data_IF_689251689752
#
_entry.id   IF_689251689752
#
_cell.length_a   1.000
_cell.length_b   1.000
_cell.length_c   1.000
_cell.angle_alpha   90.00
_cell.angle_beta   90.00
_cell.angle_gamma   90.00
#
_symmetry.space_group_name_H-M   'P 1'
#
loop_
_entity.id
_entity.type
_entity.pdbx_description
1 polymer ?
#
# COMPACT_ATOMS: atom_id res chain seq x y z
N UNK A 1 -15.90 11.67 6.14
CA UNK A 1 -15.74 11.85 4.47
C UNK A 1 -14.13 11.08 4.32
N UNK A 2 -14.56 10.21 3.23
CA UNK A 2 -13.05 9.36 2.79
C UNK A 2 -12.51 9.82 1.67
N UNK A 3 -11.03 10.29 2.07
CA UNK A 3 -10.14 11.16 0.92
C UNK A 3 -9.09 9.65 0.40
N UNK A 4 -8.70 10.59 -0.67
CA UNK A 4 -7.56 9.66 -1.50
C UNK A 4 -6.67 10.22 -1.60
N UNK A 5 -5.55 9.95 -0.53
CA UNK A 5 -3.69 10.37 -0.46
C UNK A 5 -3.28 10.07 -1.92
N UNK A 6 -2.11 10.96 -2.70
CA UNK A 6 -1.51 10.91 -3.78
C UNK A 6 -0.41 11.19 -3.58
N UNK A 7 0.42 10.33 -3.13
CA UNK A 7 2.21 10.76 -2.90
C UNK A 7 2.36 9.90 -3.49
N UNK A 8 3.21 10.44 -4.94
CA UNK A 8 3.97 9.80 -5.94
C UNK A 8 2.42 8.85 -6.83
N UNK A 9 3.50 8.13 -7.18
CA UNK A 9 2.73 6.95 -8.32
C UNK A 9 1.92 6.03 -6.99
N UNK A 10 2.12 6.06 -5.67
CA UNK A 10 1.23 5.30 -4.70
C UNK A 10 -0.04 6.31 -3.95
N UNK A 11 -1.34 5.11 -4.17
CA UNK A 11 -2.32 6.06 -3.54
C UNK A 11 -3.28 5.40 -2.36
N UNK A 12 -3.75 5.89 -1.29
CA UNK A 12 -3.81 5.47 0.03
C UNK A 12 -5.01 5.88 0.13
N UNK A 13 -5.92 4.92 0.44
CA UNK A 13 -7.38 5.28 0.85
C UNK A 13 -7.20 5.73 2.61
N UNK A 14 -7.61 7.08 3.08
CA UNK A 14 -8.11 7.34 4.19
C UNK A 14 -9.05 8.36 4.31
N UNK A 15 -9.31 8.21 5.79
CA UNK A 15 -10.37 9.35 6.19
C UNK A 15 -9.93 10.55 7.22
N UNK A 16 -10.38 11.55 7.48
CA UNK A 16 -10.05 12.49 8.30
C UNK A 16 -10.19 12.00 9.88
N UNK A 17 -9.70 11.60 10.52
CA UNK A 17 -9.73 11.41 12.64
C UNK A 17 -9.87 12.28 12.62
N UNK A 18 -9.10 13.41 12.52
CA UNK A 18 -9.05 14.73 13.08
C UNK A 18 -8.88 16.43 12.55
N UNK A 19 -9.50 17.48 13.03
CA UNK A 19 -9.17 18.62 12.12
C UNK A 19 -8.06 19.47 13.22
N UNK A 20 -7.15 19.49 13.27
CA UNK A 20 -6.81 20.57 14.35
C UNK A 20 -6.28 21.81 14.15
N UNK A 21 -7.01 22.90 12.69
CA UNK A 21 -6.89 23.97 12.43
C UNK A 21 -7.89 23.91 11.13
N UNK A 22 -7.73 25.07 10.56
CA UNK A 22 -8.30 25.24 9.17
C UNK A 22 -7.47 24.50 8.01
N UNK A 23 -6.49 24.23 8.06
CA UNK A 23 -5.22 23.95 7.51
C UNK A 23 -4.60 22.60 7.15
N UNK A 24 -4.49 22.31 8.50
CA UNK A 24 -3.89 20.77 9.11
C UNK A 24 -5.40 19.73 9.46
N UNK A 25 -5.19 18.41 8.55
CA UNK A 25 -5.88 17.47 9.07
C UNK A 25 -5.13 16.10 9.20
N UNK A 26 -5.58 15.44 10.20
CA UNK A 26 -5.02 14.07 10.31
C UNK A 26 -6.15 13.30 9.43
N UNK A 27 -5.36 12.43 9.27
CA UNK A 27 -5.63 11.44 8.24
C UNK A 27 -5.72 9.36 8.63
N UNK A 28 -6.21 8.85 8.78
CA UNK A 28 -6.53 7.09 9.48
C UNK A 28 -6.69 6.74 7.88
N UNK A 29 -6.15 5.39 8.00
CA UNK A 29 -6.31 4.56 7.44
C UNK A 29 -6.09 3.38 7.69
N UNK A 30 -7.14 1.91 6.98
CA UNK A 30 -7.36 0.64 7.59
C UNK A 30 -5.83 -0.14 8.33
N UNK A 31 -4.67 0.76 7.97
CA UNK A 31 -3.24 0.22 8.44
C UNK A 31 -2.88 1.21 10.58
N UNK A 32 -3.82 2.13 10.21
CA UNK A 32 -3.31 3.09 11.47
C UNK A 32 -3.54 4.69 11.15
N UNK A 33 -3.63 5.37 11.94
CA UNK A 33 -3.55 6.95 11.83
C UNK A 33 -2.31 7.34 11.56
N UNK A 34 -1.90 7.75 10.16
CA UNK A 34 -0.91 8.53 9.78
C UNK A 34 -0.18 9.80 11.04
N UNK A 35 1.36 9.59 10.83
CA UNK A 35 2.34 10.14 11.56
C UNK A 35 2.14 11.87 11.50
N UNK A 36 1.45 12.13 10.00
CA UNK A 36 2.29 13.35 9.41
C UNK A 36 0.50 14.43 9.08
N UNK A 37 0.51 15.56 9.79
CA UNK A 37 -0.08 16.49 9.06
C UNK A 37 -0.15 16.26 7.93
N UNK A 38 -1.66 16.60 7.38
CA UNK A 38 -1.64 16.87 5.66
C UNK A 38 -2.48 18.53 5.56
N UNK A 39 -2.51 19.26 4.48
CA UNK A 39 -3.09 20.02 3.78
C UNK A 39 -4.11 19.94 2.76
N UNK A 40 -4.90 20.61 2.95
CA UNK A 40 -6.32 20.08 1.68
C UNK A 40 -5.55 20.01 0.34
N UNK A 41 -4.36 20.10 0.30
CA UNK A 41 -4.15 20.33 -1.33
C UNK A 41 -3.18 18.94 -1.21
N UNK A 42 -3.15 17.93 -0.33
CA UNK A 42 -2.18 16.62 -0.13
C UNK A 42 -2.70 15.84 -0.71
N UNK A 43 -4.02 16.04 -0.81
CA UNK A 43 -5.24 14.83 -0.87
C UNK A 43 -6.54 15.34 -1.77
N UNK A 44 -7.02 14.15 -2.51
CA UNK A 44 -8.31 14.29 -2.95
C UNK A 44 -9.65 13.86 -2.31
N UNK A 45 -10.52 14.51 -2.86
CA UNK A 45 -11.95 13.53 -2.29
C UNK A 45 -12.10 12.49 -2.97
N UNK A 46 -12.84 11.68 -2.26
CA UNK A 46 -13.15 10.46 -2.59
C UNK A 46 -14.57 10.08 -2.51
N UNK A 47 -15.09 9.76 -3.60
CA UNK A 47 -16.78 10.10 -3.65
C UNK A 47 -17.58 8.63 -2.64
N UNK A 48 -16.81 7.71 -3.12
CA UNK A 48 -17.31 6.86 -2.42
C UNK A 48 -16.71 6.50 -0.63
N UNK A 49 -17.40 6.09 0.59
CA UNK A 49 -16.77 5.92 1.97
C UNK A 49 -16.52 4.49 2.31
N UNK A 50 -14.94 4.43 1.86
CA UNK A 50 -14.68 3.04 1.67
C UNK A 50 -13.95 2.69 3.20
N UNK A 51 -14.05 3.40 4.17
CA UNK A 51 -13.16 3.63 5.39
C UNK A 51 -14.32 4.06 6.34
N UNK A 52 -15.11 3.18 7.48
CA UNK A 52 -15.53 4.31 8.45
C UNK A 52 -14.41 4.59 9.50
N UNK A 53 -14.50 5.17 10.42
CA UNK A 53 -14.28 6.09 11.23
C UNK A 53 -13.62 4.90 12.05
N UNK A 54 -14.69 3.59 12.88
CA UNK A 54 -14.74 3.03 13.42
C UNK A 54 -13.87 2.17 13.23
N UNK A 55 -13.11 2.16 11.65
CA UNK A 55 -11.84 1.08 11.11
C UNK A 55 -10.57 1.35 11.11
N UNK A 56 -10.32 2.36 11.75
CA UNK A 56 -9.09 3.37 11.84
C UNK A 56 -8.62 2.59 13.17
N UNK A 57 -7.51 1.68 13.13
CA UNK A 57 -6.54 1.66 14.85
C UNK A 57 -6.20 2.97 15.18
N UNK A 58 -6.30 2.72 16.51
CA UNK A 58 -5.88 4.03 17.42
C UNK A 58 -3.51 3.67 16.89
N UNK A 59 -3.10 2.87 16.35
CA UNK A 59 -1.53 2.56 15.99
C UNK A 59 -1.45 3.92 14.85
N UNK A 60 -0.07 4.65 15.35
CA UNK A 60 0.57 5.10 14.72
C UNK A 60 1.21 4.48 13.64
N UNK A 61 1.16 5.06 12.08
CA UNK A 61 1.67 4.86 11.47
C UNK A 61 2.22 5.47 10.10
N UNK A 62 3.66 5.27 9.77
CA UNK A 62 3.75 6.02 8.20
C UNK A 62 2.82 5.91 7.10
N UNK A 63 2.65 6.76 6.25
CA UNK A 63 2.56 6.65 4.51
C UNK A 63 3.15 5.30 3.76
N UNK A 64 4.10 5.44 4.16
CA UNK A 64 4.99 3.83 3.52
C UNK A 64 4.67 3.13 4.61
N UNK A 65 4.10 2.40 5.71
CA UNK A 65 4.48 1.75 5.87
C UNK A 65 2.50 1.10 5.82
N UNK A 66 1.68 1.88 5.81
CA UNK A 66 0.42 2.23 5.35
C UNK A 66 0.19 1.51 3.76
N UNK A 67 0.45 1.89 3.16
CA UNK A 67 0.52 1.62 1.87
C UNK A 67 1.00 0.11 1.72
N UNK A 68 2.10 -0.20 2.14
CA UNK A 68 2.87 -1.57 2.51
C UNK A 68 1.94 -2.51 3.22
N UNK A 69 1.41 -2.05 4.10
CA UNK A 69 0.59 -3.05 4.86
C UNK A 69 -0.63 -3.65 4.20
N UNK A 70 -1.29 -2.61 3.12
CA UNK A 70 -2.51 -2.28 2.69
C UNK A 70 -2.54 -3.16 1.08
N UNK A 71 -0.90 -3.27 0.55
CA UNK A 71 -0.74 -3.40 -0.58
C UNK A 71 -0.57 -5.05 -0.58
N UNK A 72 -1.28 -5.56 -1.88
CA UNK A 72 -0.88 -7.19 -2.25
C UNK A 72 0.47 -7.40 -2.22
N UNK A 73 1.08 -6.21 -2.78
CA UNK A 73 2.55 -6.81 -3.01
C UNK A 73 3.89 -6.29 -1.91
N UNK A 74 3.47 -5.53 -0.46
CA UNK A 74 4.65 -5.39 0.12
C UNK A 74 4.98 -3.73 0.00
N UNK A 75 4.40 -2.80 -0.81
CA UNK A 75 4.99 -1.63 -0.58
C UNK A 75 5.53 -0.77 -1.94
N UNK A 76 6.21 -1.90 -2.31
CA UNK A 76 7.04 -1.74 -4.20
C UNK A 76 6.16 -1.46 -4.92
N UNK A 77 4.88 -1.79 -5.29
CA UNK A 77 3.88 -2.47 -6.42
C UNK A 77 4.38 -3.48 -7.40
N UNK A 78 5.46 -4.08 -7.35
CA UNK A 78 5.63 -5.42 -7.99
C UNK A 78 6.27 -6.07 -6.82
N UNK A 79 5.99 -7.42 -7.24
CA UNK A 79 6.69 -8.47 -6.25
C UNK A 79 7.87 -9.22 -8.03
N UNK A 80 8.73 -9.49 -7.25
CA UNK A 80 10.05 -9.67 -8.30
C UNK A 80 10.80 -10.98 -7.49
N UNK A 81 10.97 -11.92 -7.96
CA UNK A 81 12.08 -12.76 -7.22
C UNK A 81 13.31 -12.66 -7.91
N UNK A 82 14.53 -12.82 -7.32
CA UNK A 82 15.92 -12.76 -7.81
C UNK A 82 16.37 -14.32 -7.77
N UNK A 83 15.87 -14.84 -8.20
CA UNK A 83 16.36 -16.34 -9.11
C UNK A 83 16.91 -16.65 -10.02
N UNK A 84 17.98 -16.94 -10.31
CA UNK A 84 18.66 -17.64 -11.83
C UNK A 84 18.88 -18.56 -11.80
N UNK A 85 18.20 -19.40 -11.47
CA UNK A 85 17.52 -21.06 -11.95
C UNK A 85 16.20 -20.85 -11.61
N UNK A 86 15.54 -22.12 -12.39
CA UNK A 86 14.07 -22.69 -12.15
C UNK A 86 13.45 -22.15 -10.72
N UNK A 87 12.40 -21.81 -10.74
CA UNK A 87 11.63 -21.35 -9.31
C UNK A 87 10.53 -22.02 -9.04
N UNK A 88 11.38 -23.35 -8.51
CA UNK A 88 10.82 -24.77 -8.15
C UNK A 88 10.47 -24.48 -6.79
N UNK A 89 10.83 -23.92 -5.69
CA UNK A 89 11.15 -24.40 -4.27
C UNK A 89 10.64 -22.98 -3.84
N UNK A 90 10.52 -22.81 -2.27
CA UNK A 90 10.15 -21.87 -1.54
C UNK A 90 11.20 -21.25 -1.35
N UNK A 91 12.50 -21.29 -2.05
CA UNK A 91 13.58 -19.86 -2.18
C UNK A 91 13.48 -18.63 -2.73
N UNK A 92 12.32 -19.23 -3.80
CA UNK A 92 11.59 -18.32 -4.96
C UNK A 92 10.90 -17.15 -3.85
N UNK A 93 10.70 -15.93 -4.02
CA UNK A 93 10.10 -15.03 -2.75
C UNK A 93 8.51 -14.76 -3.91
N UNK A 94 8.48 -15.30 -4.75
CA UNK A 94 7.03 -15.25 -5.61
C UNK A 94 6.44 -16.52 -5.05
N UNK A 95 6.81 -17.55 -5.51
CA UNK A 95 6.40 -18.77 -5.11
C UNK A 95 6.09 -18.81 -2.97
N UNK A 96 7.07 -18.60 -2.72
CA UNK A 96 6.94 -18.19 -1.03
C UNK A 96 5.48 -17.20 -0.75
N UNK A 97 5.48 -16.50 -1.53
CA UNK A 97 4.02 -15.40 -1.61
C UNK A 97 2.95 -15.86 -2.24
N UNK A 98 2.88 -17.41 -3.01
CA UNK A 98 1.89 -18.17 -3.77
C UNK A 98 1.50 -17.01 -4.91
N UNK A 99 2.52 -16.42 -5.31
CA UNK A 99 2.47 -15.68 -6.75
C UNK A 99 3.04 -16.31 -7.56
N UNK A 100 2.63 -16.21 -9.02
CA UNK A 100 3.34 -16.50 -10.48
C UNK A 100 4.56 -15.36 -10.50
N UNK A 101 5.44 -16.21 -11.27
CA UNK A 101 6.65 -14.96 -11.80
C UNK A 101 5.74 -14.31 -12.76
N UNK A 102 5.98 -12.97 -13.05
CA UNK A 102 5.72 -12.51 -14.21
C UNK A 102 6.86 -11.89 -14.99
N UNK A 103 6.96 -11.51 -16.34
CA UNK A 103 8.29 -11.24 -17.34
C UNK A 103 9.19 -10.00 -16.57
N UNK A 104 8.93 -9.67 -14.77
CA UNK A 104 9.86 -8.96 -14.45
C UNK A 104 10.62 -9.97 -13.19
N UNK A 105 10.08 -11.25 -13.37
CA UNK A 105 11.40 -11.83 -12.35
C UNK A 105 12.40 -12.40 -13.73
N UNK A 106 11.85 -12.79 -14.78
CA UNK A 106 12.85 -13.24 -15.45
C UNK A 106 12.03 -13.43 -17.25
N UNK A 107 13.36 -12.68 -17.93
CA UNK A 107 12.67 -12.81 -19.73
C UNK A 107 12.16 -14.17 -20.19
N UNK A 108 13.17 -15.22 -19.75
CA UNK A 108 12.84 -16.47 -20.07
C UNK A 108 12.03 -17.55 -19.97
N UNK A 109 11.55 -18.43 -20.80
CA UNK A 109 10.20 -19.25 -20.73
C UNK A 109 10.74 -20.20 -19.72
N UNK A 110 12.01 -20.37 -18.87
CA UNK A 110 12.37 -21.80 -18.26
C UNK A 110 11.87 -21.73 -17.25
N UNK A 111 11.15 -20.24 -16.66
CA UNK A 111 10.77 -20.51 -15.05
C UNK A 111 9.60 -21.39 -15.03
N UNK A 112 9.86 -22.29 -13.84
CA UNK A 112 9.04 -23.30 -13.35
C UNK A 112 7.56 -22.72 -12.48
N UNK A 113 7.81 -21.75 -11.89
CA UNK A 113 6.37 -20.69 -11.69
C UNK A 113 5.65 -19.80 -12.09
N UNK A 114 5.51 -19.75 -13.41
CA UNK A 114 4.54 -18.94 -14.22
C UNK A 114 3.72 -18.84 -14.22
#
# INVERSE_FOLDING_TARGET
MAFKLRKNSRTLLAVVVEIIDEEFYRLGSKAGTLNQLFTRNQFTLCEEKFIPISDVPNTITSIRQAVAQLSLSGGQGFLRCDCQKKCTTKKCKCRQSNVLCNSRCHNSTTCANK
#
